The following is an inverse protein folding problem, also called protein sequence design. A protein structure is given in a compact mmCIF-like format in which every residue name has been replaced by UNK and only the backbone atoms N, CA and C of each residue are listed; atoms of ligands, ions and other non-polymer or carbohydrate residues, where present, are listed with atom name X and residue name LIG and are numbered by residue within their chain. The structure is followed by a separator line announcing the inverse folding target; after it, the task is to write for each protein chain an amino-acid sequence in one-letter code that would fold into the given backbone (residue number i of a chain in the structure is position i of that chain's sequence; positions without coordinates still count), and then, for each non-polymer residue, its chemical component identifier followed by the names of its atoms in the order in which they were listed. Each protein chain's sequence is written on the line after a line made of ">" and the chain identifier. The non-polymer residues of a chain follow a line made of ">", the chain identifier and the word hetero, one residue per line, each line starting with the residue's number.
data_IF_766122357554
#
_entry.id   IF_766122357554
#
_cell.length_a   1.000
_cell.length_b   1.000
_cell.length_c   1.000
_cell.angle_alpha   90.00
_cell.angle_beta   90.00
_cell.angle_gamma   90.00
#
_symmetry.space_group_name_H-M   'P 1'
#
loop_
_entity.id
_entity.type
_entity.pdbx_description
1 polymer ?
#
# COMPACT_ATOMS: atom_id res chain seq x y z
N UNK A 1 9.76 14.34 50.46
CA UNK A 1 8.77 14.68 49.63
C UNK A 1 9.37 13.40 48.18
N UNK A 2 9.45 12.65 47.82
CA UNK A 2 9.42 11.90 46.61
C UNK A 2 8.72 12.68 45.51
N UNK A 3 9.08 13.05 44.79
CA UNK A 3 8.30 13.58 43.42
C UNK A 3 8.48 11.99 42.59
N UNK A 4 7.27 11.49 42.57
CA UNK A 4 7.41 10.33 41.77
C UNK A 4 7.09 10.89 40.57
N UNK A 5 7.91 11.27 39.77
CA UNK A 5 7.58 11.29 38.28
C UNK A 5 6.98 10.08 37.88
N UNK A 6 5.68 10.36 37.41
CA UNK A 6 4.74 9.12 36.59
C UNK A 6 5.33 9.06 34.88
N UNK A 7 6.37 8.83 34.30
CA UNK A 7 6.71 8.90 33.14
C UNK A 7 5.85 7.27 32.45
N UNK A 8 4.68 7.88 32.04
CA UNK A 8 3.65 6.81 31.65
C UNK A 8 3.22 7.45 30.34
N UNK A 9 4.33 7.51 29.20
CA UNK A 9 4.29 7.55 28.05
C UNK A 9 4.46 6.43 27.29
N UNK A 10 3.79 5.29 26.39
CA UNK A 10 4.19 4.74 25.83
C UNK A 10 4.88 5.45 24.24
N UNK A 11 6.11 4.99 24.72
CA UNK A 11 6.95 5.80 23.52
C UNK A 11 6.89 5.26 22.38
N UNK A 12 5.80 6.20 21.32
CA UNK A 12 5.55 5.95 20.19
C UNK A 12 6.44 5.92 19.59
N UNK A 13 6.88 4.31 18.78
CA UNK A 13 7.80 4.07 18.18
C UNK A 13 8.21 5.17 16.50
N UNK A 14 8.63 6.10 17.04
CA UNK A 14 8.64 7.37 15.80
C UNK A 14 9.66 6.97 14.48
N UNK A 15 10.37 6.12 14.30
CA UNK A 15 10.87 5.57 13.20
C UNK A 15 9.41 4.93 12.28
N UNK A 16 8.72 3.94 12.62
CA UNK A 16 7.56 3.64 12.07
C UNK A 16 6.62 4.73 11.54
N UNK A 17 6.46 5.69 12.13
CA UNK A 17 5.89 7.11 11.96
C UNK A 17 6.49 7.51 10.79
N UNK A 18 8.05 7.67 10.76
CA UNK A 18 8.40 8.75 9.87
C UNK A 18 8.16 8.26 8.49
N UNK A 19 8.98 6.48 8.76
CA UNK A 19 8.78 5.89 7.43
C UNK A 19 7.51 5.34 6.97
N UNK A 20 6.08 5.32 7.86
CA UNK A 20 5.03 5.60 7.25
C UNK A 20 4.86 6.46 6.30
N UNK A 21 5.23 8.27 7.39
CA UNK A 21 5.27 9.21 6.56
C UNK A 21 5.25 9.22 5.12
N UNK A 22 6.82 9.22 4.79
CA UNK A 22 7.84 9.13 3.80
C UNK A 22 6.52 8.43 2.75
N UNK A 23 6.24 7.75 2.94
CA UNK A 23 5.79 5.95 2.28
C UNK A 23 4.67 6.70 1.54
N UNK A 24 3.54 7.42 2.94
CA UNK A 24 1.89 7.83 2.24
C UNK A 24 1.99 9.16 1.39
N UNK A 25 3.52 10.15 1.35
CA UNK A 25 3.98 11.64 0.47
C UNK A 25 4.21 10.73 -0.61
N UNK A 26 5.04 9.73 -0.88
CA UNK A 26 4.98 9.42 -2.34
C UNK A 26 4.50 8.61 -2.74
N UNK A 27 3.42 7.84 -1.91
CA UNK A 27 1.79 6.95 -2.55
C UNK A 27 1.24 8.23 -3.40
N UNK A 28 0.89 9.51 -2.61
CA UNK A 28 0.12 10.38 -3.06
C UNK A 28 0.72 10.82 -4.56
N UNK A 29 2.11 10.62 -4.83
CA UNK A 29 2.38 10.94 -6.39
C UNK A 29 1.85 9.90 -7.40
N UNK A 30 1.53 8.35 -6.71
CA UNK A 30 1.05 7.32 -8.08
C UNK A 30 -0.78 8.14 -8.52
N UNK A 31 -0.89 8.72 -7.41
CA UNK A 31 -2.50 8.78 -7.79
C UNK A 31 -2.86 10.35 -8.09
N UNK A 32 -1.77 10.91 -8.08
CA UNK A 32 -1.89 12.78 -8.70
C UNK A 32 -1.48 12.24 -10.19
N UNK A 33 -0.52 11.68 -10.17
CA UNK A 33 -0.09 11.16 -11.73
C UNK A 33 -0.88 9.96 -12.54
N UNK A 34 -2.10 9.38 -11.62
CA UNK A 34 -3.23 8.73 -12.37
C UNK A 34 -3.80 9.97 -12.83
N UNK A 35 -4.38 10.93 -12.36
CA UNK A 35 -5.21 11.83 -12.47
C UNK A 35 -4.74 12.92 -13.43
N UNK A 36 -3.57 13.73 -13.25
CA UNK A 36 -2.99 14.33 -13.88
C UNK A 36 -1.68 14.78 -14.75
N UNK A 37 -1.73 13.08 -15.14
CA UNK A 37 -0.65 12.89 -16.29
C UNK A 37 -1.23 12.56 -17.10
N UNK A 38 -0.90 13.73 -18.52
CA UNK A 38 -1.43 13.00 -19.80
C UNK A 38 -2.03 11.55 -20.35
N UNK A 39 -0.82 11.19 -19.91
CA UNK A 39 -0.72 8.90 -20.37
C UNK A 39 -1.73 8.54 -19.07
N UNK A 40 -1.81 9.65 -18.05
CA UNK A 40 -2.56 9.00 -16.72
C UNK A 40 -3.69 7.59 -16.92
N UNK A 41 -4.40 8.14 -17.63
CA UNK A 41 -5.43 7.65 -17.68
C UNK A 41 -5.26 6.09 -19.15
N UNK A 42 -4.60 6.47 -20.14
CA UNK A 42 -4.15 5.76 -21.08
C UNK A 42 -3.06 4.93 -21.84
N UNK A 43 -1.76 5.05 -20.65
CA UNK A 43 -0.84 4.70 -20.96
C UNK A 43 -0.61 3.39 -19.42
N UNK A 44 0.28 2.57 -19.65
CA UNK A 44 1.21 2.19 -18.48
C UNK A 44 2.26 2.81 -18.61
N UNK A 45 2.59 3.34 -17.64
CA UNK A 45 4.19 4.19 -16.81
C UNK A 45 5.17 2.81 -16.90
N UNK A 46 5.08 2.18 -16.76
CA UNK A 46 5.88 0.71 -17.00
C UNK A 46 6.16 0.19 -18.44
N UNK A 47 5.43 0.47 -19.16
CA UNK A 47 5.73 -0.29 -20.70
C UNK A 47 7.01 0.45 -21.11
N UNK A 48 8.14 -0.60 -21.54
CA UNK A 48 8.92 0.05 -22.17
C UNK A 48 9.25 0.54 -23.69
N UNK A 49 8.17 0.11 -23.99
CA UNK A 49 8.13 0.23 -25.46
C UNK A 49 7.75 2.39 -25.37
N UNK A 50 6.89 2.32 -24.22
CA UNK A 50 6.24 3.72 -24.72
C UNK A 50 6.26 4.73 -23.82
N UNK A 51 7.16 4.08 -22.32
CA UNK A 51 7.80 5.12 -21.06
C UNK A 51 9.02 5.90 -21.68
N UNK A 52 8.87 6.42 -20.33
CA UNK A 52 10.05 7.42 -20.53
C UNK A 52 11.40 6.94 -18.79
N UNK A 53 12.39 6.66 -19.01
CA UNK A 53 13.32 6.79 -17.74
C UNK A 53 12.24 7.57 -16.45
N UNK A 54 12.10 9.05 -16.32
CA UNK A 54 11.39 9.60 -15.47
C UNK A 54 9.94 9.43 -15.30
N UNK A 55 8.98 8.98 -16.22
CA UNK A 55 7.89 8.34 -15.87
C UNK A 55 8.36 6.93 -15.22
N UNK A 56 8.96 5.77 -16.31
CA UNK A 56 9.26 4.66 -14.88
C UNK A 56 9.61 5.08 -13.66
N UNK A 57 10.42 5.54 -13.36
CA UNK A 57 10.87 5.84 -11.81
C UNK A 57 10.19 6.42 -11.03
N UNK A 58 9.30 7.34 -11.65
CA UNK A 58 7.44 7.69 -11.04
C UNK A 58 6.98 6.94 -10.09
N UNK A 59 6.72 5.68 -10.91
CA UNK A 59 5.73 4.84 -10.82
C UNK A 59 6.40 3.23 -10.24
N UNK A 60 8.06 3.24 -10.19
CA UNK A 60 8.99 2.22 -9.60
C UNK A 60 8.94 3.00 -8.12
N UNK A 61 9.14 4.48 -7.72
CA UNK A 61 9.40 4.36 -6.45
C UNK A 61 8.26 4.04 -5.96
N UNK A 62 7.03 4.39 -6.27
CA UNK A 62 5.44 4.20 -5.71
C UNK A 62 5.41 3.00 -5.59
N UNK A 63 5.90 1.76 -5.98
CA UNK A 63 5.69 0.31 -5.97
C UNK A 63 6.69 0.14 -3.68
N UNK A 64 7.06 0.71 -3.38
CA UNK A 64 6.96 0.25 -2.10
C UNK A 64 5.95 0.82 -1.45
N UNK A 65 4.82 1.50 -1.82
CA UNK A 65 4.14 2.23 -1.01
C UNK A 65 3.05 0.92 -0.40
N UNK A 66 2.24 0.39 -1.07
CA UNK A 66 1.50 -0.87 -0.89
C UNK A 66 2.26 -1.88 0.35
N UNK A 67 3.32 -2.34 0.31
CA UNK A 67 4.02 -3.56 0.54
C UNK A 67 3.77 -2.86 1.87
N UNK A 68 4.69 -1.72 2.25
CA UNK A 68 5.38 -1.24 2.96
C UNK A 68 4.08 -1.10 4.19
N UNK A 69 3.41 -0.21 3.79
CA UNK A 69 1.77 -0.55 4.53
C UNK A 69 1.51 -1.75 5.08
N UNK A 70 1.20 -2.72 4.18
CA UNK A 70 0.91 -4.01 4.61
C UNK A 70 1.94 -4.31 6.03
N UNK A 71 3.42 -4.67 5.76
CA UNK A 71 4.31 -4.63 6.62
C UNK A 71 4.29 -4.38 7.65
N UNK A 72 3.96 -3.29 8.09
CA UNK A 72 3.89 -1.78 8.93
C UNK A 72 2.66 -1.53 9.82
N UNK A 73 1.90 -2.28 9.12
CA UNK A 73 0.05 -2.59 9.55
C UNK A 73 0.56 -3.92 10.33
N UNK A 74 1.19 -4.91 9.87
CA UNK A 74 1.16 -6.17 10.49
C UNK A 74 2.32 -5.99 12.17
N UNK A 75 2.72 -5.04 12.01
CA UNK A 75 4.34 -4.91 12.97
C UNK A 75 3.04 -3.73 14.11
N UNK A 76 2.38 -3.04 13.76
CA UNK A 76 1.06 -2.49 14.10
C UNK A 76 0.28 -2.79 15.08
N UNK A 77 -0.62 -3.96 14.43
CA UNK A 77 -0.90 -5.01 15.28
C UNK A 77 -0.76 -5.54 16.09
N UNK A 78 0.72 -5.95 15.75
CA UNK A 78 1.55 -6.65 16.93
C UNK A 78 1.74 -5.28 18.66
N UNK A 79 2.31 -4.73 18.17
CA UNK A 79 2.86 -3.14 19.36
C UNK A 79 1.02 -3.53 19.83
N UNK A 80 0.20 -3.29 19.24
CA UNK A 80 -1.04 -2.81 19.85
C UNK A 80 -1.61 -4.01 20.79
N UNK A 81 -1.28 -4.81 20.40
CA UNK A 81 -1.78 -5.86 20.90
C UNK A 81 -0.64 -7.21 22.05
N UNK A 82 0.01 -6.21 22.33
CA UNK A 82 1.07 -7.05 23.04
C UNK A 82 0.36 -7.11 24.78
N UNK A 83 -0.44 -6.49 25.07
CA UNK A 83 -1.35 -6.39 26.54
C UNK A 83 -2.70 -7.02 26.78
N UNK A 84 -3.12 -7.58 25.29
CA UNK A 84 -4.61 -8.19 24.79
C UNK A 84 -4.34 -9.33 24.93
N UNK A 85 -5.48 -10.28 25.28
CA UNK A 85 -5.60 -11.74 25.17
C UNK A 85 -5.58 -12.48 23.47
N UNK A 86 -5.37 -13.47 23.26
CA UNK A 86 -5.07 -13.76 22.16
C UNK A 86 -7.08 -14.02 21.42
N UNK A 87 -7.94 -13.45 21.87
CA UNK A 87 -9.62 -13.23 21.55
C UNK A 87 -9.69 -11.77 21.24
N UNK A 88 -9.19 -10.48 22.00
CA UNK A 88 -8.89 -9.67 22.11
C UNK A 88 -8.30 -9.30 20.40
N UNK A 89 -7.49 -9.91 20.54
CA UNK A 89 -6.55 -9.30 19.43
C UNK A 89 -7.54 -9.65 18.05
N UNK A 90 -7.45 -11.19 18.16
CA UNK A 90 -8.46 -11.36 17.07
C UNK A 90 -9.87 -11.03 16.71
N UNK A 91 -10.41 -10.65 18.10
CA UNK A 91 -11.77 -10.04 17.40
C UNK A 91 -11.53 -8.55 16.79
N UNK A 92 -10.52 -7.57 17.42
CA UNK A 92 -10.17 -6.16 16.94
C UNK A 92 -9.66 -6.14 15.62
N UNK A 93 -8.78 -7.19 15.32
CA UNK A 93 -8.32 -7.45 13.56
C UNK A 93 -9.22 -7.91 12.79
N UNK A 94 -10.36 -8.65 13.31
CA UNK A 94 -11.45 -9.06 11.83
C UNK A 94 -12.47 -7.99 12.12
N UNK A 95 -12.79 -7.03 12.92
CA UNK A 95 -13.89 -6.20 13.13
C UNK A 95 -13.12 -5.13 12.05
N UNK A 96 -11.78 -4.52 12.74
CA UNK A 96 -11.11 -3.61 11.82
C UNK A 96 -10.71 -4.24 10.54
N UNK A 97 -10.45 -4.45 10.04
CA UNK A 97 -10.54 -5.78 8.60
C UNK A 97 -12.18 -5.68 7.42
N UNK A 98 -13.10 -5.73 8.50
CA UNK A 98 -14.42 -5.65 8.07
C UNK A 98 -14.92 -4.45 7.87
N UNK A 99 -14.57 -3.22 8.61
CA UNK A 99 -14.69 -1.87 8.40
C UNK A 99 -13.95 -0.96 7.48
N UNK A 100 -13.15 -2.00 7.46
CA UNK A 100 -12.27 -1.45 5.99
C UNK A 100 -12.69 -1.68 4.52
N UNK A 101 -13.19 -3.04 4.37
CA UNK A 101 -13.90 -3.50 3.43
C UNK A 101 -14.99 -2.65 3.34
N UNK A 102 -15.70 -2.45 4.23
CA UNK A 102 -17.03 -1.29 3.95
C UNK A 102 -16.26 0.30 3.85
N UNK A 103 -15.31 0.33 4.21
CA UNK A 103 -14.63 1.57 3.49
C UNK A 103 -14.28 1.72 2.16
N UNK A 104 -13.55 0.29 1.65
CA UNK A 104 -13.61 0.47 0.69
C UNK A 104 -15.09 0.72 -0.63
N UNK A 105 -15.93 -0.52 -0.30
CA UNK A 105 -17.02 -0.30 -0.82
C UNK A 105 -17.50 1.05 -0.97
N UNK A 106 -17.60 1.32 -0.01
CA UNK A 106 -18.18 2.87 -0.34
C UNK A 106 -17.62 3.64 -0.24
N UNK A 107 -16.37 4.54 0.90
CA UNK A 107 -15.71 5.50 -0.14
C UNK A 107 -14.90 5.75 -0.92
N UNK A 108 -14.05 4.53 -0.88
CA UNK A 108 -12.91 4.56 -2.07
C UNK A 108 -13.52 4.13 -3.35
N UNK A 109 -14.88 3.20 -3.27
CA UNK A 109 -15.48 3.47 -4.64
C UNK A 109 -16.25 4.60 -4.97
N UNK A 110 -16.47 5.56 -4.47
CA UNK A 110 -17.15 6.60 -4.83
C UNK A 110 -15.87 7.67 -5.17
N UNK A 111 -14.77 7.51 -4.39
CA UNK A 111 -13.47 8.37 -4.38
C UNK A 111 -13.39 8.50 -5.66
N UNK A 112 -12.85 7.13 -5.99
CA UNK A 112 -12.38 6.38 -7.02
C UNK A 112 -13.40 6.94 -8.94
N UNK A 113 -14.69 6.28 -8.64
CA UNK A 113 -15.41 6.55 -9.14
C UNK A 113 -16.17 8.26 -10.11
N UNK A 114 -16.55 8.90 -8.59
CA UNK A 114 -17.54 9.44 -8.56
C UNK A 114 -18.23 8.98 -9.39
N UNK A 115 -18.51 8.27 -8.81
CA UNK A 115 -20.39 7.60 -9.26
C UNK A 115 -21.14 7.38 -8.78
N UNK A 116 -22.80 8.31 -8.14
CA UNK A 116 -23.52 7.86 -7.09
C UNK A 116 -23.65 6.66 -7.05
N UNK A 117 -24.13 6.13 -8.56
CA UNK A 117 -24.98 4.92 -8.49
C UNK A 117 -24.46 3.53 -8.47
N UNK A 118 -23.06 3.54 -7.94
CA UNK A 118 -22.22 2.41 -7.87
C UNK A 118 -22.35 1.68 -9.25
N UNK A 119 -22.07 2.10 -10.21
CA UNK A 119 -22.01 1.00 -11.19
C UNK A 119 -21.17 0.30 -10.95
N UNK A 120 -20.06 0.48 -11.05
CA UNK A 120 -18.55 -0.46 -10.68
C UNK A 120 -18.35 -0.33 -8.98
N UNK A 121 -17.78 -1.39 -8.61
CA UNK A 121 -17.41 -1.59 -7.53
C UNK A 121 -16.32 -2.13 -7.22
N UNK A 122 -15.40 -1.31 -6.57
CA UNK A 122 -14.31 -1.50 -6.29
C UNK A 122 -13.64 -2.34 -5.35
N UNK A 123 -12.71 -3.26 -5.66
CA UNK A 123 -12.20 -3.80 -4.55
C UNK A 123 -10.23 -3.61 -4.55
N UNK A 124 -9.85 -2.69 -4.30
CA UNK A 124 -8.80 -2.39 -4.21
C UNK A 124 -7.52 -2.51 -3.14
N UNK A 125 -7.31 -1.22 -2.44
CA UNK A 125 -6.04 -1.75 -1.36
C UNK A 125 -6.35 -2.01 -0.21
N UNK A 126 -7.71 -1.08 0.31
CA UNK A 126 -8.45 -1.39 1.39
C UNK A 126 -9.17 -3.19 1.58
N UNK A 127 -9.65 -3.79 0.43
CA UNK A 127 -10.05 -4.98 0.03
C UNK A 127 -8.82 -5.96 0.60
N UNK A 128 -7.55 -5.70 0.12
CA UNK A 128 -6.27 -6.59 0.90
C UNK A 128 -5.81 -5.80 1.72
N UNK A 129 -5.77 -4.92 2.20
CA UNK A 129 -5.47 -4.09 3.52
C UNK A 129 -6.43 -5.38 4.88
N UNK A 130 -7.95 -5.04 4.89
CA UNK A 130 -8.81 -5.37 5.42
C UNK A 130 -9.04 -6.99 5.51
N UNK A 131 -8.66 -7.95 4.30
CA UNK A 131 -9.13 -8.95 4.38
C UNK A 131 -7.46 -9.81 4.77
N UNK A 132 -5.98 -8.91 4.42
CA UNK A 132 -5.14 -9.31 4.98
C UNK A 132 -5.22 -8.85 6.78
N UNK A 133 -6.03 -8.05 7.34
CA UNK A 133 -6.20 -8.08 8.72
C UNK A 133 -7.50 -9.03 9.60
N UNK A 134 -8.19 -9.48 8.69
CA UNK A 134 -8.86 -10.67 8.87
C UNK A 134 -8.20 -12.27 8.82
N UNK A 135 -7.26 -12.17 7.83
CA UNK A 135 -6.63 -13.71 7.97
C UNK A 135 -5.66 -13.44 9.24
N UNK A 136 -4.68 -12.42 8.96
CA UNK A 136 -3.95 -12.25 10.79
C UNK A 136 -4.24 -12.54 11.80
N UNK A 137 -6.19 -11.85 11.88
CA UNK A 137 -6.50 -12.26 12.98
C UNK A 137 -7.39 -13.72 13.60
N UNK A 138 -7.62 -14.33 12.64
CA UNK A 138 -7.55 -15.88 12.70
C UNK A 138 -6.41 -16.22 12.88
N UNK A 139 -5.36 -15.81 12.02
CA UNK A 139 -3.95 -16.78 12.94
C UNK A 139 -3.64 -16.54 14.04
N UNK A 140 -3.78 -14.87 14.49
CA UNK A 140 -3.35 -14.74 15.78
C UNK A 140 -3.81 -15.38 17.10
N UNK A 141 -5.41 -16.05 16.67
CA UNK A 141 -5.97 -16.64 17.59
C UNK A 141 -5.48 -17.62 18.01
N UNK A 142 -5.19 -18.95 17.33
CA UNK A 142 -4.59 -19.89 17.19
C UNK A 142 -2.98 -20.01 17.60
N UNK A 143 -2.25 -19.27 16.58
CA UNK A 143 -1.01 -19.27 16.28
C UNK A 143 -0.07 -18.27 17.28
N UNK A 144 1.25 -18.46 17.72
CA UNK A 144 2.05 -17.75 18.19
C UNK A 144 2.35 -16.42 17.10
N UNK A 145 3.46 -16.18 17.84
CA UNK A 145 3.86 -14.65 16.47
C UNK A 145 4.93 -15.38 15.74
N UNK A 146 5.54 -16.23 16.41
CA UNK A 146 6.79 -17.16 15.48
C UNK A 146 5.99 -17.88 14.11
N UNK A 147 4.80 -18.91 15.05
CA UNK A 147 4.20 -19.05 13.79
C UNK A 147 3.23 -18.43 12.43
N UNK A 148 2.68 -17.51 13.00
CA UNK A 148 2.47 -16.40 12.48
C UNK A 148 3.31 -15.66 11.64
N UNK A 149 4.53 -15.49 11.72
CA UNK A 149 5.89 -15.47 10.67
C UNK A 149 6.22 -16.48 10.04
N UNK A 150 6.49 -17.55 10.40
CA UNK A 150 6.18 -18.97 9.46
C UNK A 150 5.51 -18.98 8.40
N UNK A 151 4.16 -18.90 8.80
CA UNK A 151 3.06 -18.59 7.91
C UNK A 151 3.21 -17.75 6.64
N UNK A 152 3.47 -16.50 7.56
CA UNK A 152 3.77 -15.37 6.58
C UNK A 152 4.43 -15.39 5.39
N UNK A 153 5.74 -15.99 6.01
CA UNK A 153 7.11 -16.34 4.94
C UNK A 153 6.48 -17.55 3.87
N UNK A 154 6.28 -18.70 4.47
CA UNK A 154 5.18 -19.14 3.29
C UNK A 154 4.46 -19.04 2.27
N UNK A 155 3.92 -18.08 3.19
CA UNK A 155 2.92 -17.18 1.60
C UNK A 155 3.67 -16.56 0.90
N UNK A 156 4.33 -15.48 1.39
CA UNK A 156 5.35 -14.84 0.07
C UNK A 156 6.22 -15.44 -0.54
N UNK A 157 7.03 -16.46 0.03
CA UNK A 157 8.11 -17.82 -0.53
C UNK A 157 7.11 -18.78 -1.77
N UNK A 158 6.09 -19.05 -1.28
CA UNK A 158 5.35 -19.99 -2.16
C UNK A 158 4.06 -19.31 -2.93
N UNK A 159 3.58 -18.08 -2.75
CA UNK A 159 2.16 -17.70 -3.75
C UNK A 159 2.25 -18.03 -5.01
N UNK A 160 3.75 -17.58 -5.50
CA UNK A 160 3.66 -17.72 -6.95
C UNK A 160 4.01 -19.35 -7.67
N UNK A 161 3.73 -20.42 -6.44
CA UNK A 161 3.66 -21.41 -7.55
C UNK A 161 2.56 -22.04 -8.01
N UNK A 162 1.39 -20.78 -7.37
CA UNK A 162 -0.11 -21.20 -7.23
C UNK A 162 -0.31 -20.41 -9.65
N UNK A 163 0.76 -20.14 -9.81
CA UNK A 163 0.86 -19.50 -11.24
C UNK A 163 0.79 -20.65 -12.05
N UNK A 164 1.12 -21.76 -11.52
CA UNK A 164 1.35 -22.90 -12.58
C UNK A 164 -0.30 -23.88 -12.59
N UNK A 165 -1.31 -23.52 -11.32
CA UNK A 165 -2.34 -23.28 -11.41
C UNK A 165 -3.31 -23.37 -12.22
N UNK A 166 -3.80 -23.99 -13.45
CA UNK A 166 -4.71 -24.58 -14.76
C UNK A 166 -6.15 -24.82 -14.01
N UNK A 167 -6.91 -24.17 -14.43
CA UNK A 167 -8.59 -23.83 -13.53
C UNK A 167 -9.47 -23.71 -14.96
N UNK A 168 -10.06 -24.14 -15.08
CA UNK A 168 -11.23 -23.89 -16.18
C UNK A 168 -11.45 -22.36 -16.02
N UNK A 169 -11.83 -21.29 -16.64
CA UNK A 169 -11.82 -20.22 -16.90
C UNK A 169 -12.85 -20.19 -16.64
N UNK A 170 -13.77 -18.95 -16.04
CA UNK A 170 -15.01 -18.35 -15.29
C UNK A 170 -15.20 -19.47 -13.86
N UNK A 171 -14.78 -20.75 -13.71
CA UNK A 171 -15.28 -21.23 -13.19
C UNK A 171 -15.09 -20.71 -11.81
N UNK A 172 -16.24 -21.60 -10.45
CA UNK A 172 -16.37 -21.18 -9.37
C UNK A 172 -14.91 -21.02 -8.73
N UNK A 173 -14.00 -22.07 -9.17
CA UNK A 173 -12.58 -22.39 -8.47
C UNK A 173 -11.51 -21.23 -8.91
N UNK A 174 -11.79 -21.09 -10.22
CA UNK A 174 -10.81 -20.02 -11.31
C UNK A 174 -11.11 -18.93 -10.66
N UNK A 175 -12.34 -18.21 -10.17
CA UNK A 175 -12.88 -16.78 -9.48
C UNK A 175 -12.02 -16.65 -8.24
N UNK A 176 -12.39 -17.69 -7.66
CA UNK A 176 -11.97 -17.74 -5.57
C UNK A 176 -10.39 -17.79 -6.17
N UNK A 177 -9.60 -18.59 -7.16
CA UNK A 177 -8.13 -18.57 -6.97
C UNK A 177 -7.90 -17.23 -7.49
N UNK A 178 -8.52 -16.17 -8.48
CA UNK A 178 -7.88 -14.99 -8.90
C UNK A 178 -7.99 -14.14 -7.81
N UNK A 179 -9.71 -14.00 -6.77
CA UNK A 179 -9.69 -13.09 -6.05
C UNK A 179 -8.55 -13.11 -4.92
N UNK A 180 -8.06 -14.35 -4.21
CA UNK A 180 -7.51 -15.00 -3.44
C UNK A 180 -5.87 -14.65 -3.36
N UNK A 181 -5.60 -15.02 -4.85
CA UNK A 181 -4.45 -15.31 -5.07
C UNK A 181 -3.41 -14.79 -6.16
N UNK A 182 -4.38 -15.32 -7.44
CA UNK A 182 -3.62 -15.12 -8.48
C UNK A 182 -4.05 -14.04 -9.79
N UNK A 183 -4.94 -13.29 -8.96
CA UNK A 183 -5.41 -12.14 -10.03
C UNK A 183 -4.63 -11.05 -10.61
N UNK A 184 -4.34 -10.50 -11.09
CA UNK A 184 -3.99 -9.38 -11.75
C UNK A 184 -4.79 -7.90 -12.10
N UNK A 185 -5.96 -7.99 -11.28
CA UNK A 185 -7.18 -7.59 -12.13
C UNK A 185 -8.12 -8.30 -12.24
N UNK A 186 -9.05 -8.46 -11.25
CA UNK A 186 -10.52 -9.87 -11.68
C UNK A 186 -11.45 -7.87 -11.82
N UNK A 187 -12.34 -8.67 -12.88
CA UNK A 187 -13.31 -7.95 -13.27
C UNK A 187 -14.86 -9.08 -13.32
N UNK A 188 -15.75 -8.78 -12.87
CA UNK A 188 -16.88 -9.88 -12.62
C UNK A 188 -17.72 -8.79 -13.14
N UNK A 189 -18.82 -9.04 -14.79
CA UNK A 189 -19.61 -8.23 -14.91
C UNK A 189 -21.06 -8.57 -14.20
N UNK A 190 -22.01 -7.22 -13.82
CA UNK A 190 -23.43 -7.73 -12.98
C UNK A 190 -23.93 -7.32 -14.10
N UNK A 191 -25.36 -8.53 -13.19
CA UNK A 191 -26.80 -8.73 -14.72
C UNK A 191 -27.14 -7.32 -14.80
N UNK A 192 -26.97 -6.09 -14.25
CA UNK A 192 -27.32 -4.92 -14.37
C UNK A 192 -26.88 -4.03 -14.62
N UNK A 193 -25.73 -4.14 -15.64
CA UNK A 193 -24.75 -3.73 -16.35
C UNK A 193 -23.59 -2.74 -16.01
N UNK A 194 -23.58 -3.32 -14.30
CA UNK A 194 -21.99 -2.55 -13.34
C UNK A 194 -21.20 -3.70 -13.55
N UNK A 195 -20.31 -3.66 -12.46
CA UNK A 195 -19.09 -4.10 -12.73
C UNK A 195 -18.74 -4.71 -11.39
N UNK A 196 -17.90 -5.76 -10.72
CA UNK A 196 -16.92 -5.56 -9.64
C UNK A 196 -15.72 -6.03 -9.83
N UNK A 197 -14.71 -4.95 -9.48
CA UNK A 197 -13.19 -5.27 -9.78
C UNK A 197 -12.20 -5.51 -8.74
N UNK A 198 -12.08 -6.12 -8.65
CA UNK A 198 -10.93 -6.84 -7.70
C UNK A 198 -9.29 -6.43 -8.45
N UNK A 199 -8.80 -5.08 -7.78
CA UNK A 199 -8.00 -4.32 -8.15
C UNK A 199 -6.09 -5.51 -7.53
N UNK A 200 -6.88 -5.88 -6.15
CA UNK A 200 -5.84 -7.01 -5.48
C UNK A 200 -6.27 -8.03 -4.92
N UNK A 201 -5.27 -9.24 -5.01
CA UNK A 201 -5.56 -10.13 -3.98
C UNK A 201 -5.49 -9.91 -2.17
N UNK A 202 -5.52 -10.95 -1.53
CA UNK A 202 -5.92 -11.43 0.03
C UNK A 202 -4.54 -11.80 0.09
N UNK A 203 -4.55 -13.28 0.05
CA UNK A 203 -2.95 -13.96 0.82
C UNK A 203 -2.08 -13.67 0.38
N UNK A 204 -1.13 -13.59 -0.89
CA UNK A 204 0.16 -12.96 -1.00
C UNK A 204 0.38 -11.50 -0.46
N UNK A 205 -0.91 -10.47 0.14
CA UNK A 205 -0.38 -9.45 0.87
C UNK A 205 -0.82 -9.13 2.12
N UNK A 206 -1.50 -10.42 2.73
CA UNK A 206 -1.80 -11.50 4.24
C UNK A 206 -0.05 -12.10 4.60
N UNK A 207 0.61 -12.76 3.95
CA UNK A 207 1.80 -12.68 3.73
C UNK A 207 2.54 -11.76 4.48
N UNK A 208 3.18 -10.53 3.87
CA UNK A 208 3.73 -9.25 3.71
C UNK A 208 3.01 -8.64 5.35
N UNK A 209 1.65 -8.83 5.13
CA UNK A 209 1.14 -8.43 6.93
C UNK A 209 1.83 -9.26 7.75
N UNK A 210 1.75 -10.49 7.49
CA UNK A 210 2.13 -11.68 8.96
C UNK A 210 3.67 -11.45 9.43
N UNK A 211 4.41 -11.25 8.56
CA UNK A 211 5.78 -11.19 8.43
C UNK A 211 6.15 -9.95 8.75
N UNK A 212 5.19 -8.75 9.26
CA UNK A 212 5.37 -7.90 9.70
C UNK A 212 4.81 -7.78 11.14
N UNK A 213 4.11 -8.49 11.74
CA UNK A 213 3.47 -8.99 13.03
C UNK A 213 4.35 -9.63 13.52
N UNK A 214 5.49 -11.13 12.53
CA UNK A 214 6.52 -11.49 13.64
C UNK A 214 7.39 -10.43 13.39
N UNK A 215 7.84 -9.20 13.12
CA UNK A 215 8.52 -8.06 12.89
C UNK A 215 8.50 -7.42 14.06
N UNK A 216 7.44 -7.71 14.78
CA UNK A 216 6.63 -7.07 15.90
C UNK A 216 7.45 -7.49 17.39
N UNK A 217 8.07 -8.63 17.10
CA UNK A 217 8.29 -9.44 18.15
C UNK A 217 10.38 -8.49 18.39
N UNK A 218 10.86 -7.99 17.65
CA UNK A 218 12.17 -7.06 17.52
C UNK A 218 11.66 -5.97 18.07
N UNK A 219 10.58 -5.53 18.70
CA UNK A 219 9.81 -4.27 19.07
C UNK A 219 9.62 -4.12 20.28
N UNK A 220 9.16 -5.12 21.02
CA UNK A 220 9.04 -5.20 22.44
C UNK A 220 10.11 -4.61 23.34
N UNK A 221 9.20 -4.71 24.84
CA UNK A 221 9.98 -3.13 25.57
C UNK A 221 11.48 -3.45 26.12
N UNK A 222 11.66 -4.92 26.20
CA UNK A 222 12.70 -5.62 26.78
C UNK A 222 13.58 -6.11 25.62
N UNK A 223 13.20 -6.12 24.24
CA UNK A 223 14.16 -5.88 23.11
C UNK A 223 15.57 -4.86 23.31
N UNK A 224 16.58 -5.44 22.78
CA UNK A 224 18.15 -4.90 22.58
C UNK A 224 17.70 -4.07 21.11
N UNK A 225 17.83 -2.66 21.26
CA UNK A 225 17.76 -1.69 20.21
C UNK A 225 18.82 -2.44 19.26
N UNK A 226 20.11 -2.59 19.72
CA UNK A 226 21.16 -2.93 18.99
C UNK A 226 20.78 -4.00 18.13
N UNK A 227 20.70 -4.93 18.77
CA UNK A 227 20.44 -6.19 18.52
C UNK A 227 19.60 -6.41 17.17
N UNK A 228 18.42 -5.32 17.45
CA UNK A 228 17.31 -5.19 16.43
C UNK A 228 17.45 -4.46 15.15
N UNK A 229 18.92 -3.53 15.19
CA UNK A 229 19.05 -2.76 14.51
C UNK A 229 19.98 -3.37 13.54
N UNK A 230 20.84 -4.26 14.10
CA UNK A 230 21.98 -5.38 13.20
C UNK A 230 21.13 -6.10 12.36
N UNK A 231 19.70 -6.81 13.08
CA UNK A 231 19.20 -7.83 12.24
C UNK A 231 18.22 -7.13 10.78
N UNK A 232 17.60 -5.64 11.52
CA UNK A 232 17.06 -4.73 10.48
C UNK A 232 17.79 -4.89 9.17
N UNK A 233 19.04 -4.44 9.48
CA UNK A 233 20.00 -4.13 8.18
C UNK A 233 20.40 -5.45 7.58
N UNK A 234 20.61 -6.49 8.47
CA UNK A 234 21.33 -7.63 7.56
C UNK A 234 20.19 -8.08 7.09
N UNK A 235 18.90 -8.74 7.74
CA UNK A 235 17.96 -9.17 6.62
C UNK A 235 17.07 -8.20 5.47
N UNK A 236 17.33 -6.80 5.92
CA UNK A 236 17.29 -5.82 4.53
C UNK A 236 18.70 -6.19 3.72
N UNK A 237 19.80 -5.98 3.88
CA UNK A 237 20.67 -6.34 2.92
C UNK A 237 20.53 -7.09 2.40
N UNK A 238 19.86 -9.03 2.79
CA UNK A 238 20.08 -10.15 2.23
C UNK A 238 18.90 -10.35 1.38
N UNK A 239 17.74 -9.65 1.53
CA UNK A 239 16.52 -9.68 0.85
C UNK A 239 16.88 -8.70 -0.45
N UNK A 240 17.72 -7.75 -0.17
CA UNK A 240 18.24 -7.01 -1.69
C UNK A 240 19.35 -7.60 -2.33
N UNK A 241 20.39 -8.06 -1.72
CA UNK A 241 20.98 -9.02 -2.66
C UNK A 241 19.96 -10.08 -3.35
N UNK A 242 19.74 -11.02 -2.78
CA UNK A 242 18.80 -11.91 -2.63
C UNK A 242 17.79 -11.50 -4.26
N UNK A 243 16.96 -10.73 -4.09
CA UNK A 243 16.43 -9.95 -5.27
C UNK A 243 17.25 -9.89 -6.52
N UNK A 244 18.68 -8.95 -6.25
CA UNK A 244 19.59 -8.85 -7.65
C UNK A 244 19.71 -10.39 -8.06
N UNK A 245 20.43 -11.17 -7.02
CA UNK A 245 20.74 -12.46 -7.44
C UNK A 245 19.84 -13.63 -8.41
N UNK A 246 18.67 -13.33 -7.56
CA UNK A 246 17.63 -13.83 -8.29
C UNK A 246 17.07 -13.41 -9.56
N UNK A 247 17.00 -12.04 -9.99
CA UNK A 247 16.93 -11.65 -11.01
C UNK A 247 17.88 -11.89 -12.08
N UNK A 248 18.81 -11.65 -11.75
CA UNK A 248 20.58 -12.10 -12.66
C UNK A 248 20.00 -14.12 -13.10
N UNK A 249 19.48 -14.47 -12.31
CA UNK A 249 19.07 -15.86 -12.76
C UNK A 249 17.73 -16.01 -14.01
N UNK A 250 16.73 -14.85 -13.25
CA UNK A 250 15.65 -14.71 -14.28
C UNK A 250 15.02 -15.84 -14.47
N UNK A 251 14.94 -16.36 -13.56
CA UNK A 251 13.67 -17.81 -13.51
C UNK A 251 12.89 -17.90 -12.19
N UNK A 252 12.81 -18.69 -11.29
CA UNK A 252 11.52 -18.23 -10.61
C UNK A 252 11.10 -17.64 -9.80
N UNK A 253 9.93 -16.80 -9.29
CA UNK A 253 9.95 -15.89 -8.43
C UNK A 253 8.88 -14.25 -8.99
N UNK A 254 8.84 -14.18 -10.28
CA UNK A 254 8.51 -13.49 -10.63
C UNK A 254 8.17 -13.76 -12.19
N UNK A 255 6.58 -14.08 -12.56
CA UNK A 255 6.24 -14.16 -13.98
C UNK A 255 6.26 -13.41 -15.08
N UNK A 256 7.34 -12.22 -14.79
CA UNK A 256 7.78 -11.67 -16.06
C UNK A 256 9.28 -11.55 -16.08
N UNK A 257 9.64 -12.36 -16.48
CA UNK A 257 11.22 -12.55 -16.32
C UNK A 257 12.01 -10.82 -17.14
N UNK A 258 13.20 -10.51 -16.95
CA UNK A 258 13.53 -9.46 -17.75
C UNK A 258 14.50 -9.66 -18.50
N UNK A 259 14.63 -8.85 -20.24
CA UNK A 259 15.18 -9.36 -21.35
C UNK A 259 16.15 -7.45 -21.51
N UNK A 260 17.02 -7.62 -22.23
CA UNK A 260 17.63 -6.70 -23.33
C UNK A 260 16.71 -6.24 -23.99
N UNK A 261 17.11 -5.01 -23.98
CA UNK A 261 15.98 -3.84 -24.94
C UNK A 261 17.35 -3.24 -25.60
N UNK A 262 16.58 -1.75 -26.29
CA UNK A 262 17.38 -1.12 -27.01
C UNK A 262 18.05 -0.43 -26.40
N UNK A 263 18.57 -0.32 -25.58
CA UNK A 263 19.35 0.89 -24.69
C UNK A 263 19.73 0.53 -23.32
N UNK A 264 21.01 0.69 -23.16
CA UNK A 264 20.70 0.14 -21.63
C UNK A 264 20.34 0.57 -20.80
N UNK A 265 20.03 1.77 -20.21
CA UNK A 265 18.50 2.26 -19.59
C UNK A 265 17.11 1.76 -19.88
N UNK A 266 16.65 1.20 -20.90
CA UNK A 266 15.43 0.14 -21.21
C UNK A 266 15.91 -0.71 -20.11
N UNK A 267 17.40 -1.75 -20.51
CA UNK A 267 17.43 -2.89 -19.92
C UNK A 267 17.36 -2.92 -18.56
N UNK A 268 18.08 -1.94 -17.94
CA UNK A 268 18.03 -1.47 -16.49
C UNK A 268 16.79 -1.68 -16.57
N UNK A 269 15.62 -0.39 -16.68
CA UNK A 269 13.96 -0.66 -16.49
C UNK A 269 13.42 -1.95 -16.61
N UNK A 270 14.30 -2.64 -17.34
CA UNK A 270 13.50 -3.94 -17.37
C UNK A 270 13.68 -4.87 -16.74
N UNK A 271 15.25 -5.08 -16.04
CA UNK A 271 15.45 -5.56 -14.52
C UNK A 271 14.67 -5.48 -13.71
N UNK A 272 14.53 -3.99 -13.08
CA UNK A 272 13.70 -3.21 -11.98
C UNK A 272 11.76 -3.48 -12.64
N UNK A 273 11.45 -4.07 -13.69
CA UNK A 273 10.20 -3.75 -13.88
C UNK A 273 10.02 -5.64 -13.62
N UNK A 274 9.04 -5.65 -12.19
CA UNK A 274 9.01 -6.46 -11.38
C UNK A 274 6.78 -6.68 -11.11
N UNK A 275 6.55 -7.70 -11.31
CA UNK A 275 5.15 -8.00 -11.04
C UNK A 275 4.66 -7.50 -9.52
N UNK A 276 4.12 -6.24 -9.67
CA UNK A 276 3.13 -6.10 -8.44
C UNK A 276 1.91 -6.52 -7.92
N UNK A 277 1.09 -7.10 -9.34
CA UNK A 277 -0.40 -7.62 -8.78
C UNK A 277 -0.18 -9.24 -9.67
N UNK A 278 -0.74 -10.37 -8.39
CA UNK A 278 -0.02 -10.08 -7.15
C UNK A 278 1.06 -10.07 -6.92
N UNK A 279 2.26 -9.46 -5.40
CA UNK A 279 3.01 -8.87 -5.19
C UNK A 279 3.89 -10.08 -5.25
N UNK A 280 4.79 -10.13 -6.44
CA UNK A 280 5.85 -11.17 -6.86
C UNK A 280 6.91 -11.34 -5.61
N UNK A 281 7.38 -12.51 -5.60
CA UNK A 281 8.49 -12.47 -4.43
C UNK A 281 9.55 -11.80 -4.97
N UNK A 282 9.52 -11.29 -6.57
CA UNK A 282 11.14 -10.60 -6.70
C UNK A 282 10.59 -9.18 -6.19
N UNK A 283 9.00 -8.64 -6.68
CA UNK A 283 8.92 -7.41 -5.87
C UNK A 283 8.74 -7.07 -4.02
N UNK A 284 8.41 -8.62 -4.09
CA UNK A 284 8.06 -8.58 -2.15
C UNK A 284 9.96 -8.31 -1.58
N UNK A 285 11.32 -8.45 -2.68
CA UNK A 285 12.25 -8.58 -2.03
C UNK A 285 12.68 -7.06 -2.05
N UNK A 286 12.70 -7.11 -3.67
CA UNK A 286 12.90 -5.63 -4.13
C UNK A 286 12.31 -4.22 -3.22
N UNK A 287 11.48 -4.53 -2.91
CA UNK A 287 10.54 -3.04 -2.06
C UNK A 287 10.62 -3.29 -0.24
N UNK A 288 11.32 -4.73 0.17
CA UNK A 288 10.95 -4.66 1.58
C UNK A 288 12.33 -5.15 2.38
N UNK A 289 13.53 -5.42 1.53
CA UNK A 289 14.98 -5.54 1.77
C UNK A 289 15.14 -3.78 2.10
N UNK A 290 14.99 -2.38 1.33
CA UNK A 290 15.72 -1.17 1.61
C UNK A 290 14.47 -0.89 2.61
N UNK A 291 13.31 -0.88 2.98
CA UNK A 291 12.34 -0.65 3.64
C UNK A 291 12.75 -1.67 5.05
N UNK A 292 13.34 -2.43 5.60
CA UNK A 292 13.55 -2.76 6.66
C UNK A 292 15.13 -2.00 6.64
N UNK A 293 16.44 -1.70 6.03
CA UNK A 293 17.38 -1.02 6.01
C UNK A 293 17.08 0.57 6.38
N UNK A 294 16.22 1.06 6.11
CA UNK A 294 15.18 2.43 6.35
C UNK A 294 14.82 2.64 7.79
N UNK A 295 13.76 1.32 8.17
CA UNK A 295 13.34 1.43 9.91
C UNK A 295 14.71 1.29 10.83
N UNK A 296 15.88 0.86 10.40
CA UNK A 296 16.84 0.67 11.12
C UNK A 296 17.51 1.88 11.00
N UNK A 297 17.99 2.77 10.13
CA UNK A 297 18.33 3.90 9.66
C UNK A 297 18.00 5.03 10.31
N UNK A 298 16.94 5.16 10.37
CA UNK A 298 15.77 6.45 10.60
C UNK A 298 15.04 6.15 12.50
N UNK A 299 15.92 5.03 12.99
CA UNK A 299 15.24 4.65 15.00
C UNK A 299 15.67 6.03 15.61
N UNK A 300 17.04 6.46 14.87
CA UNK A 300 17.04 7.91 16.26
C UNK A 300 17.40 9.13 15.24
N UNK A 301 16.64 8.95 14.05
CA UNK A 301 16.77 10.23 13.43
C UNK A 301 15.37 11.41 13.54
N UNK A 302 16.15 12.62 14.28
CA UNK A 302 15.26 13.66 14.52
C UNK A 302 15.41 14.95 13.88
N UNK A 303 15.28 15.18 12.87
CA UNK A 303 15.16 16.27 12.13
C UNK A 303 14.14 17.04 11.33
N UNK A 304 14.01 18.40 11.17
CA UNK A 304 12.96 18.42 10.12
C UNK A 304 12.29 17.96 9.32
N UNK A 305 13.26 16.76 8.27
CA UNK A 305 12.21 15.87 7.53
C UNK A 305 11.23 15.17 8.19
N UNK A 306 12.47 14.27 8.96
CA UNK A 306 11.71 13.19 10.24
C UNK A 306 10.61 13.56 10.72
N UNK A 307 10.42 15.01 11.39
CA UNK A 307 8.93 15.77 12.28
C UNK A 307 8.19 15.89 10.72
N UNK A 308 8.48 15.93 9.66
CA UNK A 308 7.11 16.58 8.51
C UNK A 308 7.17 14.86 8.47
N UNK A 309 7.59 14.34 7.50
CA UNK A 309 7.27 13.08 7.33
C UNK A 309 6.15 12.25 8.95
N UNK A 310 6.56 12.29 10.11
CA UNK A 310 6.15 11.93 11.27
C UNK A 310 4.30 12.80 11.37
N UNK A 311 4.27 13.93 10.56
CA UNK A 311 2.97 14.48 11.12
C UNK A 311 2.25 13.43 9.96
N UNK A 312 2.60 12.91 8.51
CA UNK A 312 1.24 12.06 7.92
C UNK A 312 1.47 10.80 8.69
N UNK A 313 2.45 10.41 9.01
CA UNK A 313 2.78 9.02 9.14
C UNK A 313 1.94 8.73 10.69
N UNK A 314 1.36 9.61 11.50
CA UNK A 314 0.61 9.34 12.29
C UNK A 314 -0.85 8.96 12.56
N UNK A 315 -1.26 9.80 11.08
CA UNK A 315 -2.75 9.80 10.31
C UNK A 315 -2.88 9.44 9.11
N UNK A 316 -2.46 8.00 8.76
CA UNK A 316 -2.01 7.48 7.57
C UNK A 316 -2.92 7.39 6.60
N UNK A 317 -4.20 6.25 7.09
CA UNK A 317 -5.50 6.51 7.11
C UNK A 317 -6.49 7.92 6.83
N UNK A 318 -6.56 8.67 7.80
CA UNK A 318 -6.79 9.85 7.16
C UNK A 318 -6.49 10.53 6.22
N UNK A 319 -5.18 10.90 5.49
CA UNK A 319 -4.44 11.47 4.21
C UNK A 319 -4.82 10.47 3.99
N UNK A 320 -5.15 9.28 3.50
CA UNK A 320 -5.20 8.08 1.85
C UNK A 320 -6.95 8.51 1.88
N UNK A 321 -7.56 8.94 2.95
CA UNK A 321 -9.48 9.06 2.18
C UNK A 321 -8.88 10.43 1.62
N UNK A 322 -8.62 11.64 2.60
CA UNK A 322 -9.03 13.10 2.23
C UNK A 322 -8.15 13.45 0.65
N UNK A 323 -6.55 12.57 0.50
CA UNK A 323 -6.57 13.24 -0.73
C UNK A 323 -6.79 12.44 -1.70
N UNK A 324 -7.44 11.48 -1.88
CA UNK A 324 -8.24 11.44 -3.08
C UNK A 324 -9.31 11.60 -3.39
N UNK A 325 -9.93 12.39 -2.57
CA UNK A 325 -11.14 13.15 -2.81
C UNK A 325 -10.91 14.39 -2.81
N UNK A 326 -9.63 15.24 -2.62
CA UNK A 326 -8.81 16.26 -3.03
C UNK A 326 -8.23 16.25 -4.53
N UNK A 327 -7.79 14.70 -4.82
CA UNK A 327 -7.45 15.15 -6.16
C UNK A 327 -8.42 15.28 -7.26
N UNK A 328 -9.49 13.86 -6.66
CA UNK A 328 -10.69 14.28 -7.51
C UNK A 328 -11.20 15.43 -7.66
N UNK A 329 -12.06 16.19 -6.61
CA UNK A 329 -12.23 17.34 -6.89
C UNK A 329 -11.51 18.11 -7.37
N UNK A 330 -10.42 18.39 -7.42
CA UNK A 330 -9.40 19.43 -8.61
C UNK A 330 -8.96 18.96 -9.61
N UNK A 331 -9.09 17.70 -9.97
CA UNK A 331 -9.32 17.06 -11.78
C UNK A 331 -10.59 17.65 -11.72
N UNK A 332 -11.50 17.51 -11.38
CA UNK A 332 -13.06 17.76 -12.44
C UNK A 332 -13.33 19.25 -12.51
N UNK A 333 -12.63 20.04 -11.39
CA UNK A 333 -12.47 22.18 -11.48
C UNK A 333 -11.77 21.40 -12.53
N UNK A 334 -10.50 21.61 -12.59
CA UNK A 334 -9.62 21.53 -13.56
C UNK A 334 -10.16 20.65 -15.11
N UNK A 335 -10.25 20.07 -15.18
CA UNK A 335 -11.33 19.31 -16.37
C UNK A 335 -12.73 20.59 -17.02
N UNK A 336 -13.17 21.29 -16.23
CA UNK A 336 -14.19 21.99 -16.74
C UNK A 336 -13.74 23.60 -16.67
N UNK A 337 -12.42 24.02 -16.28
CA UNK A 337 -11.86 25.32 -16.77
C UNK A 337 -11.00 25.07 -17.64
N UNK A 338 -10.59 23.77 -17.94
CA UNK A 338 -10.16 23.10 -19.53
C UNK A 338 -10.91 23.16 -20.77
N UNK A 339 -12.25 23.21 -20.41
CA UNK A 339 -13.09 23.91 -21.41
C UNK A 339 -13.75 21.89 -22.08
N UNK A 340 -14.07 21.09 -20.79
CA UNK A 340 -14.80 19.98 -21.40
C UNK A 340 -15.93 19.77 -20.90
N UNK A 341 -17.03 19.63 -21.41
CA UNK A 341 -18.45 19.66 -20.84
C UNK A 341 -18.87 18.75 -19.76
N UNK A 342 -19.71 18.70 -19.10
CA UNK A 342 -20.64 17.61 -18.56
C UNK A 342 -20.47 16.24 -18.52
N UNK A 343 -21.27 16.24 -20.37
CA UNK A 343 -21.50 14.96 -20.78
C UNK A 343 -20.36 14.20 -21.44
N UNK A 344 -19.04 15.22 -21.43
CA UNK A 344 -17.37 14.33 -21.99
C UNK A 344 -16.44 14.23 -20.39
N UNK A 345 -17.30 14.86 -19.30
CA UNK A 345 -16.53 14.66 -18.03
C UNK A 345 -17.06 13.62 -17.22
N UNK A 346 -18.31 13.61 -18.04
CA UNK A 346 -19.01 11.87 -16.98
C UNK A 346 -19.62 10.94 -18.12
N UNK A 347 -18.87 10.77 -19.09
CA UNK A 347 -19.26 9.34 -20.00
C UNK A 347 -19.03 8.26 -19.52
N UNK A 348 -19.63 7.55 -19.72
CA UNK A 348 -19.58 6.07 -19.47
C UNK A 348 -18.78 5.08 -19.69
N UNK A 349 -18.00 5.72 -20.58
CA UNK A 349 -16.87 4.96 -21.24
C UNK A 349 -15.66 5.65 -20.26
N UNK A 350 -15.31 6.39 -19.13
CA UNK A 350 -13.92 6.72 -18.59
C UNK A 350 -13.97 6.09 -17.90
N UNK A 351 -12.75 5.14 -17.18
CA UNK A 351 -12.40 4.95 -15.96
C UNK A 351 -12.84 5.66 -15.10
N UNK A 352 -12.48 6.21 -14.59
CA UNK A 352 -12.22 7.56 -13.77
C UNK A 352 -13.64 8.57 -14.53
N UNK A 353 -15.02 8.91 -14.00
CA UNK A 353 -15.41 10.14 -14.39
C UNK A 353 -14.44 11.63 -13.64
N UNK A 354 -14.72 12.75 -14.84
CA UNK A 354 -13.77 13.65 -14.63
C UNK A 354 -12.42 13.85 -15.04
N UNK A 355 -11.95 12.41 -15.69
CA UNK A 355 -10.60 12.30 -16.10
C UNK A 355 -10.94 12.05 -17.74
N UNK A 356 -11.22 12.66 -18.69
CA UNK A 356 -11.34 12.29 -20.04
C UNK A 356 -9.91 11.99 -20.47
N UNK A 357 -9.86 10.92 -21.87
CA UNK A 357 -8.55 10.10 -21.76
C UNK A 357 -7.22 11.35 -22.51
N UNK A 358 -7.87 12.48 -23.25
CA UNK A 358 -7.48 13.43 -23.78
C UNK A 358 -6.66 14.30 -22.31
N UNK A 359 -7.11 14.53 -21.49
CA UNK A 359 -6.88 15.19 -20.72
C UNK A 359 -5.92 15.07 -19.56
N UNK A 360 -4.72 16.37 -19.12
CA UNK A 360 -4.02 15.88 -18.21
C UNK A 360 -2.49 16.77 -18.52
N UNK A 361 -1.69 16.78 -18.17
CA UNK A 361 0.05 18.10 -18.17
C UNK A 361 0.90 16.75 -18.02
N UNK A 362 2.21 17.46 -18.47
CA UNK A 362 3.34 16.52 -18.59
C UNK A 362 3.71 16.69 -17.21
N UNK A 363 4.60 15.86 -16.79
CA UNK A 363 4.86 14.93 -15.44
C UNK A 363 5.46 16.12 -14.28
N UNK A 364 6.16 17.25 -15.72
CA UNK A 364 6.85 18.16 -14.26
C UNK A 364 5.67 18.67 -13.63
N UNK A 365 4.55 19.00 -14.20
CA UNK A 365 3.00 19.79 -13.73
C UNK A 365 2.41 19.01 -12.91
N UNK A 366 2.86 17.87 -13.35
CA UNK A 366 2.36 16.76 -12.53
C UNK A 366 2.89 16.64 -10.56
N UNK A 367 4.07 16.92 -10.89
CA UNK A 367 5.26 16.75 -9.48
C UNK A 367 4.74 17.80 -8.91
N UNK A 368 4.51 19.30 -9.60
CA UNK A 368 3.90 20.73 -8.87
C UNK A 368 2.43 20.33 -7.96
N UNK A 369 1.79 19.85 -8.83
CA UNK A 369 0.19 19.39 -8.13
C UNK A 369 0.18 18.78 -6.67
N UNK A 370 1.39 17.83 -7.28
CA UNK A 370 1.63 16.42 -5.80
C UNK A 370 1.97 17.24 -4.77
N UNK A 371 3.16 17.89 -5.12
CA UNK A 371 3.61 18.50 -3.95
C UNK A 371 2.79 20.31 -3.05
N UNK A 372 2.29 20.89 -3.49
CA UNK A 372 0.89 21.47 -3.79
C UNK A 372 -0.36 20.77 -2.61
N UNK A 373 -0.67 19.58 -3.17
CA UNK A 373 -1.51 18.63 -2.32
C UNK A 373 -0.68 18.26 -0.95
N UNK A 374 0.32 17.57 -1.42
CA UNK A 374 1.17 17.24 -0.04
C UNK A 374 1.60 18.23 0.80
N UNK A 375 1.76 19.48 0.41
CA UNK A 375 1.62 21.12 1.62
C UNK A 375 0.27 21.03 1.96
N UNK A 376 -0.86 21.41 0.82
CA UNK A 376 -1.94 21.36 1.61
C UNK A 376 -2.78 20.45 2.33
N UNK A 377 -2.53 19.53 2.68
CA UNK A 377 -2.60 18.30 3.76
C UNK A 377 -1.88 18.53 5.07
N UNK A 378 -1.12 19.24 5.01
CA UNK A 378 0.43 18.96 6.39
C UNK A 378 -0.73 19.51 7.34
N UNK A 379 -1.51 20.88 6.92
CA UNK A 379 -2.02 21.30 8.32
C UNK A 379 -2.99 20.06 8.96
N UNK A 380 -4.28 19.78 8.30
CA UNK A 380 -5.37 18.65 8.61
C UNK A 380 -4.63 17.28 9.04
N UNK A 381 -3.46 17.07 8.74
CA UNK A 381 -3.28 16.10 9.27
C UNK A 381 -2.69 16.28 10.63
N UNK A 382 -1.92 17.37 10.70
CA UNK A 382 -1.26 17.87 11.86
C UNK A 382 -2.58 17.80 12.93
N UNK A 383 -3.43 18.84 12.59
CA UNK A 383 -4.82 18.88 13.58
C UNK A 383 -5.52 17.81 13.98
N UNK A 384 -5.62 16.68 12.77
CA UNK A 384 -6.04 15.97 13.24
C UNK A 384 -5.80 14.38 14.53
N UNK A 385 -4.46 14.18 13.93
CA UNK A 385 -3.12 13.82 14.64
C UNK A 385 -3.15 14.24 16.34
N UNK A 386 -3.30 15.41 16.32
CA UNK A 386 -3.65 16.19 17.95
C UNK A 386 -4.86 15.81 18.31
N UNK A 387 -5.88 15.83 18.03
CA UNK A 387 -7.08 15.48 18.03
C UNK A 387 -7.19 14.53 18.70
N UNK A 388 -6.98 13.13 17.57
CA UNK A 388 -6.63 12.02 17.95
C UNK A 388 -5.60 11.82 19.42
N UNK A 389 -4.39 12.62 19.51
CA UNK A 389 -3.48 12.11 20.71
C UNK A 389 -4.49 12.51 21.85
N UNK A 390 -5.51 13.49 22.03
CA UNK A 390 -6.09 14.51 22.97
C UNK A 390 -7.23 13.18 23.31
N UNK A 391 -8.39 13.02 22.73
CA UNK A 391 -9.04 12.19 22.59
C UNK A 391 -9.01 10.71 22.30
N UNK A 392 -9.83 9.72 23.63
CA UNK A 392 -9.85 8.33 23.06
C UNK A 392 -11.07 8.01 22.94
N UNK A 393 -12.04 8.61 21.72
CA UNK A 393 -13.03 7.51 21.65
C UNK A 393 -12.88 6.37 20.71
N UNK A 394 -13.58 5.55 21.11
CA UNK A 394 -13.56 3.56 20.61
C UNK A 394 -13.33 3.87 18.68
N UNK A 395 -14.22 4.84 18.18
CA UNK A 395 -14.62 4.64 16.71
C UNK A 395 -12.89 5.34 16.39
N UNK A 396 -12.24 6.20 17.12
CA UNK A 396 -10.69 6.57 16.78
C UNK A 396 -9.89 5.68 16.66
N UNK A 397 -10.25 3.99 17.29
CA UNK A 397 -9.59 3.23 17.11
C UNK A 397 -9.33 2.39 15.54
N UNK A 398 -10.47 2.83 14.70
CA UNK A 398 -10.70 2.30 13.50
C UNK A 398 -10.52 3.34 12.59
N UNK A 399 -10.09 4.20 12.55
CA UNK A 399 -9.50 5.33 11.64
C UNK A 399 -7.76 5.78 12.23
#
# INVERSE_FOLDING_TARGET
>A
MYTTTTSTLNSRIRSIDTVRGLIIIIMALDHVRDFFHIAGATGDPTDLATTTPALFFTRWITHYCAPSFMMLSGLSAYLSGVNKTAAEKSSFLIKRGFWLILVEMVFMTFAFTFDIYYKTLFFAVFWALGGAMIVLGVAVRFASPKTVLILGLALVLGHNLLDYVQLQENSLADILLRIFWTGRGTFLPRPDGGAIVFLYVIFPWAGIMMSGYGLGMLYNRNADPARRKRLLLLVGAALTVLFVVLRLINGYGDPAPWSTQDTGIKTFMSFFNVTKYPPSLFFTFMTQGPILILLALTERTDNAFSRICTVYGRVPFFFFLVHFYVIHIMTMVIVFLSGYTWQQATDDSLFFKFRPNEFGYPLGQTYLIWILIVVALYWPCKWYGEYRARKRTWWLSYL
#
